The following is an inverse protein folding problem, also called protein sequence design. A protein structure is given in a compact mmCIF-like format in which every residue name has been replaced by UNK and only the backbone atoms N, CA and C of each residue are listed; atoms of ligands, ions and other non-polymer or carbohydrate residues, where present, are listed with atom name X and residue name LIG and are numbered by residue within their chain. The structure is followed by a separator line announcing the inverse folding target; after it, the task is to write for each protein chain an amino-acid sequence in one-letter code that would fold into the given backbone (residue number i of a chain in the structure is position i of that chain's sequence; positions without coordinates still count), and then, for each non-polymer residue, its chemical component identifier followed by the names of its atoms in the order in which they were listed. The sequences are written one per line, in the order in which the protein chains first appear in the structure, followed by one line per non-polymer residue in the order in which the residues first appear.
data_IF_033380432424
#
_entry.id   IF_033380432424
#
_cell.length_a   1.000
_cell.length_b   1.000
_cell.length_c   1.000
_cell.angle_alpha   90.00
_cell.angle_beta   90.00
_cell.angle_gamma   90.00
#
_symmetry.space_group_name_H-M   'P 1'
#
loop_
_entity.id
_entity.type
_entity.pdbx_description
1 polymer ?
#
# COMPACT_ATOMS: atom_id res chain seq x y z
N UNK A 1 -0.28 14.53 -53.22
CA UNK A 1 0.29 15.39 -52.07
C UNK A 1 -0.26 14.65 -50.60
N UNK A 2 0.04 13.63 -49.97
CA UNK A 2 -0.11 12.78 -49.10
C UNK A 2 0.08 13.76 -47.89
N UNK A 3 -1.05 14.36 -46.86
CA UNK A 3 -0.81 14.76 -45.82
C UNK A 3 -0.31 13.68 -44.74
N UNK A 4 1.02 13.64 -44.34
CA UNK A 4 1.27 13.27 -43.42
C UNK A 4 1.02 13.19 -41.61
N UNK A 5 -0.11 12.84 -41.40
CA UNK A 5 -0.89 13.26 -39.50
C UNK A 5 0.56 12.45 -39.29
N UNK A 6 0.86 13.10 -38.50
CA UNK A 6 1.92 13.12 -36.98
C UNK A 6 1.03 12.72 -36.17
N UNK A 7 0.97 11.76 -35.56
CA UNK A 7 0.53 11.44 -34.05
C UNK A 7 0.96 12.40 -33.35
N UNK A 8 0.09 12.80 -32.32
CA UNK A 8 0.88 13.45 -31.07
C UNK A 8 1.26 12.34 -30.06
N UNK A 9 2.90 12.31 -30.08
CA UNK A 9 3.14 11.79 -29.36
C UNK A 9 3.08 11.78 -27.80
N UNK A 10 2.29 11.07 -27.02
CA UNK A 10 2.25 10.90 -25.76
C UNK A 10 3.70 11.26 -25.04
N UNK A 11 3.88 12.47 -24.12
CA UNK A 11 4.59 12.46 -23.15
C UNK A 11 4.84 10.99 -22.34
N UNK A 12 6.46 10.64 -22.51
CA UNK A 12 7.26 9.38 -22.17
C UNK A 12 6.68 8.89 -20.72
N UNK A 13 6.92 10.32 -19.87
CA UNK A 13 6.39 10.47 -18.03
C UNK A 13 4.91 9.82 -18.11
N UNK A 14 3.79 9.90 -18.23
CA UNK A 14 2.94 9.51 -18.53
C UNK A 14 2.58 8.18 -18.90
N UNK A 15 3.45 7.38 -19.10
CA UNK A 15 3.30 6.27 -19.30
C UNK A 15 3.95 5.46 -18.45
N UNK A 16 5.04 6.02 -17.68
CA UNK A 16 5.71 5.10 -16.31
C UNK A 16 5.31 5.50 -15.28
N UNK A 17 4.34 6.29 -15.12
CA UNK A 17 3.48 6.52 -14.13
C UNK A 17 2.31 5.61 -13.95
N UNK A 18 1.40 5.37 -15.48
CA UNK A 18 0.40 4.42 -15.85
C UNK A 18 1.02 2.85 -15.37
N UNK A 19 2.22 2.80 -15.43
CA UNK A 19 2.54 1.39 -15.46
C UNK A 19 2.75 1.32 -13.98
N UNK A 20 3.26 2.18 -13.41
CA UNK A 20 3.37 2.40 -11.57
C UNK A 20 2.33 2.26 -11.32
N UNK A 21 0.95 2.60 -11.57
CA UNK A 21 -0.39 2.67 -11.21
C UNK A 21 -1.05 1.60 -11.46
N UNK A 22 -0.71 0.93 -12.67
CA UNK A 22 -1.50 -0.31 -12.93
C UNK A 22 -0.62 -1.73 -12.32
N UNK A 23 0.44 -1.25 -11.79
CA UNK A 23 1.46 -2.47 -10.76
C UNK A 23 0.73 -2.69 -9.29
N UNK A 24 0.53 -1.29 -8.60
CA UNK A 24 -0.07 -1.18 -7.36
C UNK A 24 -0.97 -1.44 -7.88
N UNK A 25 -1.88 -1.25 -8.42
CA UNK A 25 -3.84 -1.96 -8.48
C UNK A 25 -3.09 -3.37 -8.63
N UNK A 26 -2.82 -4.05 -9.88
CA UNK A 26 -2.25 -5.27 -9.41
C UNK A 26 -2.24 -6.18 -8.68
N UNK A 27 -1.20 -5.25 -7.70
CA UNK A 27 -0.66 -6.10 -6.45
C UNK A 27 -1.42 -5.80 -5.10
N UNK A 28 -2.22 -4.70 -4.83
CA UNK A 28 -3.11 -4.64 -4.14
C UNK A 28 -4.68 -5.86 -4.39
N UNK A 29 -4.84 -6.16 -5.74
CA UNK A 29 -6.28 -6.98 -6.03
C UNK A 29 -5.56 -8.29 -5.76
N UNK A 30 -4.20 -8.55 -5.80
CA UNK A 30 -4.02 -9.99 -6.04
C UNK A 30 -3.71 -10.03 -3.96
N UNK A 31 -3.38 -9.57 -3.16
CA UNK A 31 -2.62 -9.59 -2.02
C UNK A 31 -4.34 -9.34 -1.62
N UNK A 32 -5.35 -8.33 -1.76
CA UNK A 32 -6.80 -8.53 -1.28
C UNK A 32 -7.45 -9.90 -0.72
N UNK A 33 -7.51 -10.92 -1.49
CA UNK A 33 -8.34 -11.99 -1.13
C UNK A 33 -7.12 -12.99 -0.25
N UNK A 34 -5.91 -12.80 -0.38
CA UNK A 34 -4.75 -13.27 0.88
C UNK A 34 -4.71 -12.74 2.09
N UNK A 35 -5.13 -12.02 1.97
CA UNK A 35 -5.46 -10.53 3.15
C UNK A 35 -6.39 -11.23 4.60
N UNK A 36 -7.15 -12.39 4.27
CA UNK A 36 -8.23 -12.74 4.60
C UNK A 36 -7.73 -13.88 5.73
N UNK A 37 -6.06 -14.58 4.99
CA UNK A 37 -6.34 -15.78 5.22
C UNK A 37 -4.56 -16.49 5.26
N UNK A 38 -3.76 -15.18 4.93
CA UNK A 38 -2.06 -15.29 5.17
C UNK A 38 -1.77 -14.17 5.94
N UNK A 39 -0.63 -14.18 6.81
CA UNK A 39 -0.19 -12.84 7.04
C UNK A 39 1.07 -12.65 6.10
N UNK A 40 1.65 -11.63 5.63
CA UNK A 40 1.95 -10.89 5.04
C UNK A 40 2.71 -9.41 5.45
N UNK A 41 4.15 -9.27 5.51
CA UNK A 41 4.52 -8.00 5.47
C UNK A 41 6.15 -8.76 5.06
N UNK A 42 6.26 -6.67 4.93
CA UNK A 42 7.75 -6.47 4.42
C UNK A 42 7.83 -5.21 4.73
N UNK A 43 9.11 -4.78 4.89
CA UNK A 43 9.76 -2.89 4.98
C UNK A 43 11.01 -3.11 5.79
N UNK A 44 11.65 -2.05 6.33
CA UNK A 44 12.87 -1.86 6.80
C UNK A 44 13.23 -1.83 8.13
N UNK A 45 14.25 -2.49 8.33
CA UNK A 45 14.39 -2.82 9.77
C UNK A 45 15.91 -1.56 10.15
N UNK A 46 15.84 -0.99 11.39
CA UNK A 46 17.09 0.18 11.75
C UNK A 46 17.31 -0.38 13.44
N UNK A 47 18.55 -0.32 13.19
CA UNK A 47 18.83 -0.38 14.65
C UNK A 47 19.17 0.85 15.07
N UNK A 48 19.06 1.74 16.34
CA UNK A 48 20.06 3.10 17.04
C UNK A 48 20.63 2.26 18.56
N UNK A 49 21.61 2.82 18.95
CA UNK A 49 22.28 2.66 19.95
C UNK A 49 22.10 3.83 20.51
N UNK A 50 21.50 3.63 22.02
CA UNK A 50 21.40 4.41 23.13
C UNK A 50 22.24 4.42 24.21
N UNK A 51 22.19 4.87 25.51
CA UNK A 51 23.32 4.85 26.51
C UNK A 51 23.17 3.57 27.29
N UNK A 52 21.78 2.78 27.14
CA UNK A 52 21.79 2.18 28.15
C UNK A 52 21.70 0.37 27.60
N UNK A 53 20.82 0.94 26.51
CA UNK A 53 20.24 -0.43 25.66
C UNK A 53 20.30 -0.07 24.41
N UNK A 54 19.70 -0.64 23.07
CA UNK A 54 19.80 -0.14 21.84
C UNK A 54 18.74 -0.64 21.09
N UNK A 55 17.76 0.58 20.48
CA UNK A 55 16.65 0.35 20.17
C UNK A 55 16.24 -0.15 18.49
N UNK A 56 16.05 -1.00 18.20
CA UNK A 56 15.10 -1.90 16.82
C UNK A 56 14.20 -1.30 16.91
N UNK A 57 14.07 -0.83 15.09
CA UNK A 57 12.67 -0.07 14.66
C UNK A 57 12.07 -1.26 13.60
N UNK A 58 11.23 -1.15 13.46
CA UNK A 58 10.61 -2.42 12.10
C UNK A 58 9.71 -1.45 11.83
N UNK A 59 10.08 -0.87 10.61
CA UNK A 59 9.08 0.02 10.04
C UNK A 59 8.24 -0.83 8.51
N UNK A 60 6.97 -0.90 8.94
CA UNK A 60 6.73 -2.08 7.57
C UNK A 60 5.11 -2.16 7.30
N UNK A 61 5.06 -2.87 6.06
CA UNK A 61 3.37 -3.07 5.45
C UNK A 61 3.45 -3.93 5.53
N UNK A 62 2.32 -4.60 6.34
CA UNK A 62 1.31 -5.51 7.29
C UNK A 62 0.27 -5.95 6.76
N UNK A 63 -0.07 -7.35 5.96
CA UNK A 63 -1.53 -8.12 5.74
C UNK A 63 -1.22 -8.60 6.76
N UNK A 64 -2.62 -9.04 8.22
CA UNK A 64 -2.22 -9.43 9.56
C UNK A 64 -3.04 -10.89 9.12
N UNK A 65 -3.86 -11.19 8.24
CA UNK A 65 -4.55 -12.42 8.04
C UNK A 65 -6.00 -12.08 8.51
N UNK A 66 -6.50 -10.91 8.59
CA UNK A 66 -7.91 -10.16 8.75
C UNK A 66 -8.43 -9.65 8.13
N UNK A 67 -7.85 -9.34 6.81
CA UNK A 67 -8.82 -8.57 5.84
C UNK A 67 -8.15 -7.12 5.61
N UNK A 68 -7.45 -6.37 6.91
CA UNK A 68 -6.88 -5.39 6.46
C UNK A 68 -5.32 -4.71 6.17
N UNK A 69 -5.13 -3.90 5.52
CA UNK A 69 -3.38 -3.88 5.22
C UNK A 69 -3.10 -2.57 6.09
N UNK A 70 -1.90 -2.65 6.43
CA UNK A 70 -1.66 -2.05 7.99
C UNK A 70 -0.15 -1.38 7.67
N UNK A 71 -0.04 -0.34 7.85
CA UNK A 71 1.39 0.39 7.77
C UNK A 71 2.07 0.93 9.56
N UNK A 72 2.74 0.88 9.52
CA UNK A 72 3.17 0.85 10.80
C UNK A 72 5.02 1.07 11.28
N UNK A 73 5.02 0.77 12.62
CA UNK A 73 6.16 0.21 13.02
C UNK A 73 5.93 -0.49 14.26
N UNK A 74 7.12 -1.17 14.83
CA UNK A 74 6.61 -2.04 16.34
C UNK A 74 8.83 -1.63 16.45
N UNK A 75 8.90 -1.39 17.63
CA UNK A 75 10.04 -0.92 18.27
C UNK A 75 10.16 -1.64 19.08
N UNK A 76 11.52 -2.27 19.30
CA UNK A 76 11.91 -3.13 20.60
C UNK A 76 12.79 -2.49 20.61
N UNK A 77 13.58 -3.27 22.53
CA UNK A 77 14.50 -2.97 23.01
C UNK A 77 15.35 -3.85 22.69
N UNK A 78 16.72 -3.84 22.70
CA UNK A 78 17.43 -5.21 22.06
C UNK A 78 18.18 -5.38 23.57
N UNK A 79 18.51 -6.73 23.76
CA UNK A 79 19.42 -7.05 24.30
C UNK A 79 20.97 -6.74 24.23
N UNK A 80 21.92 -6.61 25.56
CA UNK A 80 23.13 -5.93 25.42
C UNK A 80 24.07 -6.41 24.26
N UNK A 81 24.05 -7.72 24.20
CA UNK A 81 24.79 -8.30 23.64
C UNK A 81 24.38 -8.46 21.84
N UNK A 82 23.47 -8.23 21.77
CA UNK A 82 22.91 -8.44 20.18
C UNK A 82 24.02 -7.54 19.24
N UNK A 83 24.43 -8.01 18.13
CA UNK A 83 24.82 -6.45 17.16
C UNK A 83 23.99 -5.89 16.75
N UNK A 84 24.27 -4.50 16.32
CA UNK A 84 23.58 -3.89 16.01
C UNK A 84 23.82 -3.86 14.19
N UNK A 85 22.18 -4.13 13.53
CA UNK A 85 22.58 -3.38 12.02
C UNK A 85 21.96 -2.14 11.98
N UNK A 86 22.57 -1.43 10.90
CA UNK A 86 21.90 0.28 10.90
C UNK A 86 20.90 -0.06 9.94
N UNK A 87 21.11 -1.34 9.02
CA UNK A 87 19.91 -1.38 7.63
C UNK A 87 19.66 -2.58 7.53
N UNK A 88 18.39 -3.47 7.73
CA UNK A 88 18.36 -4.63 6.78
C UNK A 88 16.49 -4.59 6.18
N UNK A 89 16.57 -5.32 5.04
CA UNK A 89 15.17 -5.48 4.56
C UNK A 89 14.21 -6.81 5.08
N UNK A 90 13.69 -6.24 5.70
CA UNK A 90 12.51 -7.54 6.62
C UNK A 90 11.47 -8.02 5.70
N UNK A 91 11.37 -9.27 5.50
CA UNK A 91 9.78 -9.73 4.97
C UNK A 91 9.70 -11.21 5.36
N UNK A 92 8.36 -11.42 5.65
CA UNK A 92 7.52 -12.63 5.89
C UNK A 92 6.25 -12.60 4.91
N UNK A 93 6.27 -13.51 4.06
CA UNK A 93 5.22 -14.08 3.63
C UNK A 93 4.92 -15.48 3.80
N UNK A 94 3.19 -15.08 3.16
CA UNK A 94 2.25 -16.55 3.17
C UNK A 94 2.47 -17.34 4.66
N UNK A 95 2.68 -16.24 5.77
CA UNK A 95 2.68 -17.21 7.01
C UNK A 95 1.29 -17.62 7.84
N UNK A 96 1.36 -18.35 8.73
CA UNK A 96 -0.22 -18.51 9.35
C UNK A 96 -0.68 -16.65 10.05
N UNK A 97 -1.78 -16.11 10.17
CA UNK A 97 -2.28 -15.57 10.19
C UNK A 97 -1.75 -15.11 11.47
N UNK A 98 -1.48 -13.55 11.50
CA UNK A 98 -1.50 -12.75 13.17
C UNK A 98 -2.32 -11.85 13.42
N UNK A 99 -3.85 -12.00 13.84
CA UNK A 99 -4.38 -11.19 14.25
C UNK A 99 -4.60 -10.25 15.63
N UNK A 100 -4.67 -9.04 15.29
CA UNK A 100 -4.59 -8.36 16.09
C UNK A 100 -5.71 -8.44 16.84
N UNK A 101 -5.74 -8.16 18.55
CA UNK A 101 -6.86 -8.83 18.95
C UNK A 101 -8.21 -7.67 18.90
N UNK A 102 -9.36 -7.72 18.37
CA UNK A 102 -10.56 -6.81 18.07
C UNK A 102 -10.86 -6.11 19.15
N UNK A 103 -10.39 -4.52 19.13
CA UNK A 103 -11.22 -3.71 20.46
C UNK A 103 -12.26 -3.16 19.92
N UNK A 104 -12.81 -2.90 18.35
CA UNK A 104 -13.81 -2.34 17.89
C UNK A 104 -14.76 -3.01 16.81
N UNK A 105 -16.15 -2.42 16.21
CA UNK A 105 -16.80 -2.77 15.03
C UNK A 105 -15.72 -1.97 13.84
N UNK A 106 -15.17 -1.10 13.92
CA UNK A 106 -14.06 -0.51 13.25
C UNK A 106 -13.10 -1.83 12.82
N UNK A 107 -12.70 -2.19 13.90
CA UNK A 107 -11.62 -3.24 13.47
C UNK A 107 -11.82 -4.68 13.06
N UNK A 108 -13.49 -4.61 12.60
CA UNK A 108 -14.21 -5.56 12.22
C UNK A 108 -14.50 -5.33 10.91
N UNK A 109 -14.26 -3.97 10.56
CA UNK A 109 -14.31 -3.52 9.06
C UNK A 109 -12.97 -3.39 8.30
N UNK A 110 -12.29 -3.66 9.09
CA UNK A 110 -10.19 -3.34 8.71
C UNK A 110 -9.82 -2.12 9.14
N UNK A 111 -10.50 -1.40 9.91
CA UNK A 111 -10.15 -0.22 10.13
C UNK A 111 -9.39 -0.07 11.42
N UNK A 112 -7.70 0.30 11.63
CA UNK A 112 -6.66 -0.37 12.92
C UNK A 112 -6.31 1.23 13.22
N UNK A 113 -6.29 1.14 14.49
CA UNK A 113 -5.44 2.68 15.00
C UNK A 113 -5.04 1.60 16.36
N UNK A 114 -3.39 1.40 16.54
CA UNK A 114 -2.49 0.83 17.52
C UNK A 114 -1.86 1.95 17.76
N UNK A 115 -1.49 2.39 19.09
CA UNK A 115 -0.79 2.79 19.85
C UNK A 115 -0.46 2.27 20.57
N UNK A 116 0.63 1.78 21.13
CA UNK A 116 0.68 1.19 22.59
C UNK A 116 2.49 1.14 23.20
N UNK A 117 2.67 1.33 24.46
CA UNK A 117 4.02 1.96 24.61
C UNK A 117 4.18 0.59 25.91
N UNK A 118 5.22 0.36 26.10
CA UNK A 118 5.84 -1.16 27.11
C UNK A 118 6.81 -0.79 27.93
N UNK A 119 6.31 -0.75 29.32
CA UNK A 119 7.79 -0.75 30.03
C UNK A 119 9.37 -2.11 29.68
N UNK A 120 9.82 -1.56 29.87
CA UNK A 120 11.32 -2.62 29.99
C UNK A 120 10.92 -3.57 31.15
N UNK A 121 10.80 -4.94 31.39
CA UNK A 121 10.52 -5.76 32.38
C UNK A 121 11.86 -5.16 33.22
N UNK A 122 13.51 -5.54 33.24
CA UNK A 122 14.81 -5.24 34.20
C UNK A 122 15.86 -4.29 32.93
N UNK A 123 16.34 -3.85 33.48
CA UNK A 123 17.76 -3.14 32.71
C UNK A 123 18.81 -4.19 33.60
N UNK A 124 20.11 -4.42 32.75
CA UNK A 124 20.34 -4.64 31.63
C UNK A 124 19.45 -5.42 30.73
N UNK A 125 18.97 -5.61 29.84
CA UNK A 125 18.32 -5.97 28.92
C UNK A 125 18.73 -7.36 28.81
N UNK A 126 18.56 -8.67 29.25
CA UNK A 126 19.09 -10.05 28.80
C UNK A 126 18.36 -10.41 27.18
N UNK A 127 16.67 -10.04 27.24
CA UNK A 127 16.14 -10.56 25.95
C UNK A 127 15.71 -9.19 25.39
N UNK A 128 15.35 -9.37 23.85
CA UNK A 128 14.82 -8.30 23.28
C UNK A 128 13.24 -7.93 23.83
N UNK A 129 12.81 -6.87 23.99
CA UNK A 129 11.29 -6.84 24.79
C UNK A 129 11.04 -5.58 23.80
N UNK A 130 9.80 -5.75 23.39
CA UNK A 130 9.01 -4.56 22.78
C UNK A 130 8.90 -3.48 23.36
N UNK A 131 9.09 -2.68 23.35
CA UNK A 131 9.06 -1.10 23.53
C UNK A 131 8.06 -0.35 23.41
N UNK A 132 7.53 -0.20 21.77
CA UNK A 132 5.96 0.50 21.43
C UNK A 132 5.90 -0.11 20.24
N UNK A 133 4.59 -0.21 19.63
CA UNK A 133 3.69 -0.34 18.63
C UNK A 133 3.02 1.03 17.98
N UNK A 134 3.15 0.70 16.79
CA UNK A 134 2.26 2.36 16.21
C UNK A 134 1.90 2.02 14.92
N UNK A 135 1.02 1.58 14.74
CA UNK A 135 -0.19 1.03 13.21
C UNK A 135 -1.12 1.95 13.28
N UNK A 136 -1.87 2.27 11.76
CA UNK A 136 -2.48 2.53 11.01
C UNK A 136 -3.08 1.52 9.65
N UNK A 137 -4.14 1.13 10.02
CA UNK A 137 -4.78 -0.11 8.41
C UNK A 137 -6.34 0.69 8.38
N UNK A 138 -6.17 -0.03 7.14
CA UNK A 138 -7.45 0.20 6.61
C UNK A 138 -7.92 -0.71 5.72
N UNK A 139 -9.20 -1.31 5.06
CA UNK A 139 -9.93 -2.40 4.98
C UNK A 139 -8.90 -2.65 3.54
N UNK A 140 -8.59 -3.92 3.38
CA UNK A 140 -7.67 -4.30 2.31
C UNK A 140 -8.11 -4.19 0.72
N UNK A 141 -9.71 -4.12 0.34
CA UNK A 141 -10.47 -3.24 -0.52
C UNK A 141 -10.39 -1.74 -1.13
N UNK A 142 -10.01 -1.13 -0.11
CA UNK A 142 -9.78 0.53 -0.03
C UNK A 142 -8.97 0.68 -1.01
N UNK A 143 -7.50 0.36 -0.69
CA UNK A 143 -6.13 0.37 -1.97
C UNK A 143 -6.49 -0.32 -3.11
N UNK A 144 -7.32 -1.21 -3.52
CA UNK A 144 -7.93 -1.71 -4.80
C UNK A 144 -8.93 -0.59 -5.10
N UNK A 145 -9.65 -0.30 -4.54
CA UNK A 145 -10.55 0.81 -5.59
C UNK A 145 -9.97 1.87 -5.55
N UNK A 146 -9.25 2.40 -4.67
CA UNK A 146 -8.46 3.39 -4.68
C UNK A 146 -7.44 3.57 -6.04
N UNK A 147 -6.87 2.61 -6.13
CA UNK A 147 -5.90 2.85 -7.51
C UNK A 147 -6.24 2.14 -9.00
N UNK A 148 -7.46 1.20 -8.58
CA UNK A 148 -8.74 1.05 -9.49
C UNK A 148 -9.09 1.88 -10.19
N UNK A 149 -9.66 2.78 -9.28
CA UNK A 149 -10.53 4.30 -10.05
C UNK A 149 -10.03 5.07 -10.84
N UNK A 150 -8.60 5.44 -10.23
CA UNK A 150 -7.59 6.05 -11.41
C UNK A 150 -7.56 6.04 -12.79
N UNK A 151 -7.19 4.58 -12.85
CA UNK A 151 -6.89 4.02 -14.46
C UNK A 151 -8.74 4.01 -15.09
N UNK A 152 -9.82 3.80 -14.52
CA UNK A 152 -10.73 3.23 -15.14
C UNK A 152 -11.30 4.93 -15.23
N UNK A 153 -11.38 6.44 -14.63
CA UNK A 153 -11.76 7.01 -14.72
C UNK A 153 -11.09 8.04 -15.74
N UNK A 154 -9.48 7.69 -15.88
CA UNK A 154 -8.76 8.16 -16.80
C UNK A 154 -9.38 7.44 -18.54
N UNK A 155 -9.58 6.18 -18.29
CA UNK A 155 -9.74 5.84 -19.53
C UNK A 155 -11.45 6.49 -19.85
N UNK A 156 -11.91 6.77 -19.03
CA UNK A 156 -13.46 7.09 -19.92
C UNK A 156 -13.22 8.81 -20.04
N UNK A 157 -12.45 9.85 -19.60
CA UNK A 157 -12.17 10.40 -20.04
C UNK A 157 -11.33 10.72 -21.40
N UNK A 158 -10.69 9.75 -21.61
CA UNK A 158 -10.07 9.30 -23.21
C UNK A 158 -11.10 9.29 -24.38
N UNK A 159 -11.65 8.41 -23.94
CA UNK A 159 -13.19 7.96 -24.50
C UNK A 159 -13.84 9.01 -25.31
N UNK A 160 -14.40 9.74 -23.53
CA UNK A 160 -15.44 10.71 -23.89
C UNK A 160 -14.80 11.81 -24.63
N UNK A 161 -13.38 12.29 -25.16
CA UNK A 161 -12.98 12.99 -26.05
C UNK A 161 -12.95 12.53 -27.67
N UNK A 162 -13.33 11.01 -27.71
CA UNK A 162 -13.18 10.10 -28.89
C UNK A 162 -14.89 10.32 -29.58
N UNK A 163 -15.95 10.32 -28.13
CA UNK A 163 -17.76 10.12 -28.19
C UNK A 163 -17.93 11.28 -29.21
N UNK A 164 -17.26 12.81 -28.98
CA UNK A 164 -18.01 13.59 -29.51
C UNK A 164 -17.79 14.61 -30.92
N UNK A 165 -16.86 12.98 -31.60
CA UNK A 165 -16.72 13.61 -33.28
C UNK A 165 -17.22 12.47 -34.01
N UNK A 166 -18.09 11.38 -33.47
CA UNK A 166 -18.98 10.93 -34.39
C UNK A 166 -20.75 10.89 -33.66
N UNK A 167 -21.31 12.15 -34.30
CA UNK A 167 -22.67 12.12 -33.38
C UNK A 167 -22.95 11.93 -34.76
N UNK A 168 -23.97 10.73 -34.93
CA UNK A 168 -25.03 10.77 -36.19
C UNK A 168 -25.86 11.91 -36.23
N UNK A 169 -26.00 12.48 -35.70
CA UNK A 169 -27.04 13.73 -35.52
C UNK A 169 -26.38 14.55 -36.59
N UNK A 170 -24.86 15.69 -36.39
CA UNK A 170 -24.74 16.02 -36.86
C UNK A 170 -24.23 15.76 -38.72
N UNK A 171 -23.54 14.64 -38.63
CA UNK A 171 -24.02 14.34 -40.02
C UNK A 171 -25.65 14.10 -40.72
N UNK A 172 -26.47 13.70 -40.21
CA UNK A 172 -27.80 13.76 -40.23
C UNK A 172 -27.98 15.34 -40.39
N UNK A 173 -27.68 16.15 -39.92
CA UNK A 173 -28.02 17.86 -40.21
C UNK A 173 -27.12 18.49 -41.46
N UNK A 174 -26.14 17.70 -41.84
CA UNK A 174 -25.53 18.13 -42.78
C UNK A 174 -26.38 17.63 -44.02
N UNK A 175 -26.94 16.43 -44.01
CA UNK A 175 -27.71 15.88 -45.63
C UNK A 175 -28.74 16.46 -45.67
N UNK A 176 -29.34 17.64 -44.44
CA UNK A 176 -30.63 18.62 -44.64
C UNK A 176 -30.71 19.61 -44.91
N UNK A 177 -29.14 19.93 -44.90
CA UNK A 177 -28.92 21.54 -45.46
C UNK A 177 -27.70 21.48 -46.75
N UNK A 178 -28.40 20.31 -47.43
CA UNK A 178 -27.83 20.47 -49.22
C UNK A 178 -28.61 19.83 -50.02
#
# INVERSE_FOLDING_TARGET
MRMKTELPRVPRGLDIFRGFWCALFLGFLTMWPLSYSFYTSFGIDTDRREELSAIQAHLRFRWPGNGSFMVGADQFWLAAWKPLDRFDLGGAFFKPPRRPPMRSSWNQMGFWLIRERYAPSKLPLQVSEMESSSWIGVPSWLPVVLTGLWPVSWWMHQRKGKVLWLSPVRELMRRWAS
#
